data_IF_651076366764
#
_entry.id   IF_651076366764
#
_cell.length_a   1.000
_cell.length_b   1.000
_cell.length_c   1.000
_cell.angle_alpha   90.00
_cell.angle_beta   90.00
_cell.angle_gamma   90.00
#
_symmetry.space_group_name_H-M   'P 1'
#
loop_
_entity.id
_entity.type
_entity.pdbx_description
1 polymer ?
#
# COMPACT_ATOMS: atom_id res chain seq x y z
N UNK A 1 36.54 -11.70 17.21
CA UNK A 1 36.19 -11.02 18.76
C UNK A 1 35.82 -9.56 18.52
N UNK A 2 34.44 -9.51 18.16
CA UNK A 2 34.19 -7.97 18.79
C UNK A 2 32.86 -7.77 18.47
N UNK A 3 31.90 -8.03 19.61
CA UNK A 3 30.42 -7.62 19.34
C UNK A 3 30.45 -6.14 19.43
N UNK A 4 29.92 -5.84 18.38
CA UNK A 4 28.86 -4.23 18.97
C UNK A 4 27.32 -4.48 19.23
N UNK A 5 27.28 -4.26 20.22
CA UNK A 5 26.02 -4.27 20.82
C UNK A 5 25.18 -2.67 20.46
N UNK A 6 24.69 -2.60 19.73
CA UNK A 6 23.86 -1.37 19.10
C UNK A 6 22.56 -1.41 20.29
N UNK A 7 22.71 -0.92 21.19
CA UNK A 7 21.76 -0.47 22.44
C UNK A 7 20.74 0.68 22.04
N UNK A 8 19.81 0.05 21.60
CA UNK A 8 18.54 1.41 21.09
C UNK A 8 18.24 2.37 22.65
N UNK A 9 18.80 3.08 22.93
CA UNK A 9 18.56 3.80 24.38
C UNK A 9 17.44 4.77 24.29
N UNK A 10 16.13 4.21 24.78
CA UNK A 10 15.01 5.22 25.11
C UNK A 10 15.06 5.94 25.68
N UNK A 11 15.72 7.46 25.00
CA UNK A 11 15.89 8.77 25.88
C UNK A 11 14.14 9.06 26.94
N UNK A 12 14.20 8.07 27.75
CA UNK A 12 13.03 8.81 28.55
C UNK A 12 13.39 9.65 28.91
N UNK A 13 13.02 11.15 28.82
CA UNK A 13 13.11 12.36 29.45
C UNK A 13 13.20 12.23 31.04
N UNK A 14 14.27 12.00 31.67
CA UNK A 14 14.37 12.56 32.94
C UNK A 14 14.04 13.71 33.92
N UNK A 15 12.73 14.40 34.17
CA UNK A 15 12.42 15.93 34.49
C UNK A 15 12.69 16.00 35.54
N UNK A 16 13.63 16.73 35.58
CA UNK A 16 13.88 17.06 37.02
C UNK A 16 13.14 17.65 38.27
N UNK A 17 12.56 17.18 39.17
CA UNK A 17 11.89 17.55 40.23
C UNK A 17 12.43 18.95 40.81
N UNK A 18 11.68 19.93 39.93
CA UNK A 18 11.52 21.10 40.93
C UNK A 18 10.87 20.96 42.42
N UNK A 19 10.35 21.56 43.15
CA UNK A 19 9.39 21.79 44.18
C UNK A 19 8.55 22.81 43.36
N UNK A 20 7.58 22.86 43.24
CA UNK A 20 6.31 23.62 42.84
C UNK A 20 5.47 23.62 43.33
N UNK A 21 5.31 24.53 44.30
CA UNK A 21 3.52 24.27 45.10
C UNK A 21 2.32 23.90 44.45
N UNK A 22 1.71 23.56 45.12
CA UNK A 22 0.51 22.52 45.06
C UNK A 22 -0.12 24.31 44.41
N UNK A 23 -0.41 23.84 43.37
CA UNK A 23 -0.88 24.92 42.06
C UNK A 23 -1.95 22.94 41.69
N UNK A 24 -3.79 23.41 41.96
CA UNK A 24 -4.53 22.04 41.49
C UNK A 24 -4.93 22.29 39.92
N UNK A 25 -3.55 21.60 39.14
CA UNK A 25 -4.67 21.82 37.73
C UNK A 25 -5.36 21.73 37.45
N UNK A 26 -6.57 22.28 37.46
CA UNK A 26 -7.63 21.66 36.36
C UNK A 26 -7.59 21.96 34.93
N UNK A 27 -7.02 19.94 35.19
CA UNK A 27 -7.07 19.85 33.41
C UNK A 27 -8.23 19.91 32.87
N UNK A 28 -8.49 20.57 31.55
CA UNK A 28 -10.10 20.31 31.05
C UNK A 28 -10.23 19.14 30.84
N UNK A 29 -11.79 18.54 30.94
CA UNK A 29 -11.86 17.28 30.58
C UNK A 29 -11.74 16.44 29.42
N UNK A 30 -10.48 15.90 29.66
CA UNK A 30 -10.47 15.62 27.56
C UNK A 30 -11.78 15.04 27.45
N UNK A 31 -12.60 14.79 27.10
CA UNK A 31 -13.91 14.44 26.29
C UNK A 31 -13.57 13.45 25.40
N UNK A 32 -13.09 12.31 26.02
CA UNK A 32 -12.96 10.82 25.01
C UNK A 32 -14.46 10.58 24.24
N UNK A 33 -14.82 11.20 22.86
CA UNK A 33 -15.73 10.90 22.14
C UNK A 33 -14.94 9.85 21.64
N UNK A 34 -16.08 9.01 21.65
CA UNK A 34 -15.94 7.73 21.43
C UNK A 34 -16.58 7.41 19.86
N UNK A 35 -15.46 7.48 19.04
CA UNK A 35 -15.83 7.30 17.76
C UNK A 35 -16.86 6.09 17.89
N UNK A 36 -18.76 6.75 17.20
CA UNK A 36 -19.34 6.13 16.53
C UNK A 36 -18.94 4.76 15.63
N UNK A 37 -18.30 3.97 16.17
CA UNK A 37 -18.16 2.77 15.42
C UNK A 37 -19.12 2.60 13.81
N UNK A 38 -18.74 3.49 12.67
CA UNK A 38 -19.78 2.97 11.31
C UNK A 38 -19.51 1.39 11.45
N UNK A 39 -20.75 1.01 11.00
CA UNK A 39 -20.98 -0.58 10.94
C UNK A 39 -19.99 -0.86 10.04
N UNK A 40 -19.49 -2.31 10.43
CA UNK A 40 -18.68 -2.96 9.35
C UNK A 40 -19.65 -3.27 7.97
N UNK A 41 -19.84 -2.25 7.12
CA UNK A 41 -20.77 -3.24 6.41
C UNK A 41 -20.42 -2.84 4.77
N UNK A 42 -21.17 -3.12 3.76
CA UNK A 42 -20.62 -2.30 2.36
C UNK A 42 -21.11 -0.83 2.45
N UNK A 43 -19.35 -0.25 2.16
CA UNK A 43 -19.91 1.16 2.35
C UNK A 43 -20.54 1.23 0.73
N UNK A 44 -22.13 2.30 0.22
CA UNK A 44 -22.68 1.78 -0.86
C UNK A 44 -22.10 3.64 -1.58
N UNK A 45 -22.42 4.19 -0.24
CA UNK A 45 -22.92 5.44 -0.19
C UNK A 45 -21.60 6.57 -0.14
N UNK A 46 -20.21 6.04 0.25
CA UNK A 46 -19.28 6.78 -0.19
C UNK A 46 -18.44 7.03 -1.60
N UNK A 47 -17.85 8.37 -2.14
CA UNK A 47 -18.04 8.37 -3.38
C UNK A 47 -16.35 7.31 -3.56
N UNK A 48 -16.72 7.04 -4.70
CA UNK A 48 -15.20 5.77 -5.34
C UNK A 48 -14.42 6.73 -6.26
N UNK A 49 -13.45 6.68 -6.15
CA UNK A 49 -12.20 7.20 -7.13
C UNK A 49 -12.01 5.95 -8.34
N UNK A 50 -11.84 4.72 -8.44
CA UNK A 50 -11.61 4.10 -9.68
C UNK A 50 -12.99 3.85 -10.63
N UNK A 51 -14.11 3.95 -10.26
CA UNK A 51 -15.39 3.67 -11.11
C UNK A 51 -15.86 4.21 -11.88
N UNK A 52 -15.81 5.75 -11.83
CA UNK A 52 -15.50 6.96 -12.22
C UNK A 52 -15.06 8.28 -11.97
N UNK A 53 -14.51 9.13 -13.09
CA UNK A 53 -14.06 10.56 -12.43
C UNK A 53 -15.02 11.47 -11.74
N UNK A 54 -16.42 11.15 -11.78
CA UNK A 54 -17.50 11.50 -11.37
C UNK A 54 -17.60 11.90 -9.69
N UNK A 55 -16.88 11.38 -9.37
CA UNK A 55 -17.50 11.19 -7.98
C UNK A 55 -18.39 10.79 -7.28
N UNK A 56 -19.24 9.30 -8.45
CA UNK A 56 -19.97 8.34 -8.13
C UNK A 56 -19.89 7.44 -6.89
N UNK A 57 -21.08 7.31 -6.09
CA UNK A 57 -20.87 6.15 -4.94
C UNK A 57 -21.05 4.78 -5.61
N UNK A 58 -20.21 4.12 -4.79
CA UNK A 58 -20.32 2.57 -5.17
C UNK A 58 -21.74 2.37 -5.68
N UNK A 59 -22.90 3.02 -4.80
CA UNK A 59 -24.10 2.76 -5.92
C UNK A 59 -24.64 3.30 -6.87
N UNK A 60 -23.77 4.07 -7.13
CA UNK A 60 -24.42 4.62 -8.37
C UNK A 60 -23.48 4.13 -9.80
N UNK A 61 -22.32 3.75 -9.33
CA UNK A 61 -21.26 3.54 -10.59
C UNK A 61 -21.99 2.02 -11.19
N UNK A 62 -22.54 1.74 -12.55
CA UNK A 62 -22.62 0.63 -12.78
C UNK A 62 -22.17 -0.25 -13.20
N UNK A 63 -21.05 -0.54 -12.23
CA UNK A 63 -20.03 -1.70 -12.17
C UNK A 63 -20.00 -2.44 -11.02
N UNK A 64 -19.92 -3.64 -11.09
CA UNK A 64 -19.14 -4.45 -9.41
C UNK A 64 -18.33 -3.57 -9.36
N UNK A 65 -18.75 -3.23 -7.44
CA UNK A 65 -17.56 -2.37 -7.16
C UNK A 65 -17.46 -2.99 -5.79
N UNK A 66 -15.98 -3.28 -5.06
CA UNK A 66 -15.76 -3.66 -3.80
C UNK A 66 -15.20 -2.60 -3.06
N UNK A 67 -15.09 -2.10 -2.28
CA UNK A 67 -14.12 -1.40 -1.23
C UNK A 67 -13.29 -1.68 0.03
N UNK A 68 -12.70 -2.30 0.34
CA UNK A 68 -11.91 -2.37 1.54
C UNK A 68 -11.40 -1.22 2.01
N UNK A 69 -12.40 -0.43 3.12
CA UNK A 69 -11.58 0.92 3.73
C UNK A 69 -10.71 0.63 5.00
N UNK A 70 -10.59 1.52 5.74
CA UNK A 70 -9.49 1.82 6.77
C UNK A 70 -9.96 1.15 7.93
N UNK A 71 -11.67 0.96 8.02
CA UNK A 71 -12.16 -0.50 9.44
C UNK A 71 -12.34 -1.79 9.05
N UNK A 72 -12.32 -2.16 7.26
CA UNK A 72 -12.33 -3.50 7.20
C UNK A 72 -10.51 -3.97 7.07
N UNK A 73 -9.86 -3.06 6.77
CA UNK A 73 -8.44 -3.17 6.81
C UNK A 73 -8.17 -3.75 8.39
N UNK A 74 -8.31 -3.04 9.67
CA UNK A 74 -8.15 -2.99 10.90
C UNK A 74 -8.83 -4.35 11.15
N UNK A 75 -10.44 -4.75 11.01
CA UNK A 75 -10.90 -6.03 11.24
C UNK A 75 -10.72 -6.77 10.94
N UNK A 76 -9.97 -7.55 9.63
CA UNK A 76 -9.12 -8.17 8.84
C UNK A 76 -8.04 -8.42 9.59
N UNK A 77 -7.62 -7.29 9.80
CA UNK A 77 -6.18 -7.20 10.45
C UNK A 77 -4.75 -7.43 9.79
N UNK A 78 -5.53 -6.77 8.16
CA UNK A 78 -4.50 -7.22 6.98
C UNK A 78 -3.07 -6.86 7.27
N UNK A 79 -1.68 -7.01 7.09
CA UNK A 79 -0.80 -6.49 6.78
C UNK A 79 -0.31 -6.17 5.62
N UNK A 80 -0.19 -6.82 4.43
CA UNK A 80 -0.13 -5.45 3.21
C UNK A 80 -0.92 -5.94 2.12
N UNK A 81 -0.89 -5.45 0.87
CA UNK A 81 -1.57 -5.04 -0.13
C UNK A 81 -2.46 -6.91 -0.49
N UNK A 82 -1.78 -7.82 -0.41
CA UNK A 82 -2.02 -9.30 -0.18
C UNK A 82 -3.15 -9.39 0.25
N UNK A 83 -2.96 -9.18 1.65
CA UNK A 83 -3.94 -9.79 2.77
C UNK A 83 -5.28 -8.27 2.28
N UNK A 84 -5.12 -7.75 2.54
CA UNK A 84 -6.33 -6.56 1.88
C UNK A 84 -7.27 -6.53 0.39
N UNK A 85 -6.67 -6.93 -0.28
CA UNK A 85 -7.59 -7.89 -1.70
C UNK A 85 -8.24 -8.79 -1.63
N UNK A 86 -7.04 -9.92 -0.64
CA UNK A 86 -7.78 -11.09 -0.40
C UNK A 86 -8.92 -10.99 0.15
N UNK A 87 -9.14 -10.27 1.08
CA UNK A 87 -10.52 -9.86 1.81
C UNK A 87 -11.56 -9.41 0.92
N UNK A 88 -11.53 -9.47 -0.23
CA UNK A 88 -12.69 -9.06 -1.42
C UNK A 88 -13.26 -9.76 -2.24
N UNK A 89 -14.30 -10.15 -2.24
CA UNK A 89 -14.95 -11.03 -2.88
C UNK A 89 -14.92 -11.07 -4.22
N UNK A 90 -14.31 -12.49 -4.71
CA UNK A 90 -13.39 -13.04 -6.11
C UNK A 90 -12.75 -12.68 -6.24
N UNK A 91 -11.64 -12.40 -5.36
CA UNK A 91 -10.23 -12.32 -5.80
C UNK A 91 -9.13 -12.93 -4.96
N UNK A 92 -8.25 -13.54 -5.44
CA UNK A 92 -6.88 -14.04 -5.00
C UNK A 92 -5.95 -13.81 -5.43
N UNK A 93 -5.54 -13.35 -4.46
CA UNK A 93 -3.82 -12.40 -4.73
C UNK A 93 -2.81 -13.13 -3.99
N UNK A 94 -1.62 -13.20 -4.48
CA UNK A 94 -0.61 -14.45 -4.11
C UNK A 94 0.71 -13.68 -4.37
N UNK A 95 1.71 -13.77 -3.86
CA UNK A 95 3.20 -12.86 -3.79
C UNK A 95 4.12 -14.05 -3.66
N UNK A 96 4.80 -14.30 -5.26
CA UNK A 96 5.68 -15.33 -5.10
C UNK A 96 6.90 -14.45 -4.29
N UNK A 97 7.73 -15.17 -3.41
CA UNK A 97 9.17 -14.42 -2.75
C UNK A 97 9.86 -13.56 -3.96
N UNK A 98 9.95 -12.58 -3.33
CA UNK A 98 11.24 -11.69 -4.24
C UNK A 98 10.56 -11.15 -5.62
N UNK A 99 8.95 -11.56 -5.51
CA UNK A 99 7.96 -10.88 -6.91
C UNK A 99 6.79 -9.98 -6.43
N UNK A 100 6.65 -9.33 -6.96
CA UNK A 100 5.26 -8.55 -6.86
C UNK A 100 3.95 -9.46 -6.81
N UNK A 101 3.17 -9.06 -6.59
CA UNK A 101 1.34 -9.54 -6.18
C UNK A 101 0.80 -9.93 -7.62
N UNK A 102 0.51 -11.13 -7.80
CA UNK A 102 -0.31 -11.60 -8.74
C UNK A 102 -1.54 -11.67 -8.40
N UNK A 103 -2.75 -10.95 -9.34
CA UNK A 103 -3.95 -11.12 -8.68
C UNK A 103 -4.80 -11.57 -9.95
N UNK A 104 -5.50 -12.45 -9.32
CA UNK A 104 -6.58 -13.29 -9.99
C UNK A 104 -7.81 -13.21 -9.74
N UNK A 105 -8.91 -12.59 -10.42
CA UNK A 105 -10.55 -11.76 -9.96
C UNK A 105 -11.58 -12.74 -11.10
N UNK A 106 -12.01 -13.63 -10.86
CA UNK A 106 -13.53 -14.04 -11.39
C UNK A 106 -12.64 -14.68 -12.74
N UNK A 107 -11.59 -15.31 -12.85
CA UNK A 107 -11.04 -16.25 -13.65
C UNK A 107 -10.07 -14.94 -14.68
N UNK A 108 -10.07 -13.89 -14.32
CA UNK A 108 -8.82 -12.89 -14.78
C UNK A 108 -7.50 -13.14 -14.18
N UNK A 109 -6.83 -12.55 -14.72
CA UNK A 109 -5.35 -12.97 -14.25
C UNK A 109 -4.44 -12.26 -15.00
N UNK A 110 -3.53 -11.51 -13.96
CA UNK A 110 -2.14 -10.78 -14.47
C UNK A 110 -2.32 -9.42 -14.83
N UNK A 111 -1.89 -9.51 -16.57
CA UNK A 111 -2.35 -8.02 -17.36
C UNK A 111 -3.72 -8.01 -17.78
N UNK A 112 -4.51 -8.93 -17.01
CA UNK A 112 -5.85 -9.13 -17.44
C UNK A 112 -6.54 -7.43 -16.30
N UNK A 113 -6.08 -7.56 -15.02
CA UNK A 113 -6.35 -6.60 -14.14
C UNK A 113 -5.61 -5.75 -13.96
N UNK A 114 -5.84 -4.63 -13.77
CA UNK A 114 -5.10 -3.10 -13.70
C UNK A 114 -4.93 -3.33 -12.45
N UNK A 115 -3.56 -2.97 -11.97
CA UNK A 115 -3.23 -2.42 -10.75
C UNK A 115 -3.14 -0.92 -10.60
N UNK A 116 -3.49 0.25 -9.62
CA UNK A 116 -3.55 1.35 -9.94
C UNK A 116 -3.12 2.33 -8.04
N UNK A 117 -2.34 2.69 -8.17
CA UNK A 117 -2.32 3.59 -6.95
C UNK A 117 -2.45 5.18 -7.15
N UNK A 118 -3.10 4.98 -6.30
CA UNK A 118 -3.87 6.45 -6.35
C UNK A 118 -4.31 7.20 -7.30
N UNK A 119 -5.28 6.01 -8.64
CA UNK A 119 -5.32 6.05 -9.61
C UNK A 119 -4.78 6.42 -10.61
N UNK A 120 -3.24 6.08 -10.28
CA UNK A 120 -2.36 5.76 -11.29
C UNK A 120 -1.97 4.50 -11.98
N UNK A 121 -2.03 4.05 -13.22
CA UNK A 121 -1.94 2.97 -13.32
C UNK A 121 -0.16 3.11 -13.71
N UNK A 122 0.48 1.72 -12.77
CA UNK A 122 2.00 1.06 -12.64
C UNK A 122 2.10 -0.10 -13.90
N UNK A 123 2.44 0.03 -14.85
CA UNK A 123 2.95 -1.03 -15.62
C UNK A 123 3.54 -2.16 -14.88
N UNK A 124 2.81 -3.55 -15.23
CA UNK A 124 3.74 -4.61 -14.20
C UNK A 124 5.25 -4.53 -14.66
N UNK A 125 6.18 -4.13 -13.85
CA UNK A 125 7.10 -4.69 -13.19
C UNK A 125 7.27 -5.69 -12.33
N UNK A 126 8.84 -6.17 -12.60
CA UNK A 126 9.14 -7.19 -11.30
C UNK A 126 9.54 -6.34 -9.98
N UNK A 127 9.42 -4.82 -10.03
CA UNK A 127 9.64 -3.92 -8.75
C UNK A 127 8.21 -3.63 -8.15
N UNK A 128 7.36 -3.93 -8.98
CA UNK A 128 5.80 -3.97 -7.86
C UNK A 128 6.24 -4.74 -6.67
N UNK A 129 5.58 -4.92 -5.64
CA UNK A 129 5.75 -5.69 -4.74
C UNK A 129 4.05 -5.24 -3.36
N UNK A 130 3.90 -5.69 -2.48
CA UNK A 130 3.32 -5.89 -1.60
C UNK A 130 3.64 -5.09 -0.65
N UNK A 131 2.60 -3.72 -0.58
CA UNK A 131 3.23 -2.50 0.33
C UNK A 131 2.26 -3.07 1.75
N UNK A 132 3.00 -2.53 3.12
CA UNK A 132 2.53 -2.34 4.14
C UNK A 132 1.02 -1.65 4.15
N UNK A 133 0.03 -2.02 4.81
CA UNK A 133 -1.23 -1.56 4.47
C UNK A 133 -1.66 -0.39 5.49
N UNK A 134 -0.76 -0.41 6.43
CA UNK A 134 -0.83 0.87 7.16
C UNK A 134 -0.77 2.46 6.53
N UNK A 135 0.05 2.65 5.50
CA UNK A 135 -0.45 3.73 4.46
C UNK A 135 -1.93 3.98 3.75
N UNK A 136 -2.70 2.97 3.97
CA UNK A 136 -3.92 2.81 3.03
C UNK A 136 -4.72 3.50 3.53
N UNK A 137 -5.44 4.01 3.30
CA UNK A 137 -6.63 5.04 3.59
C UNK A 137 -7.75 3.67 3.06
N UNK A 138 -7.72 3.37 1.81
CA UNK A 138 -9.05 2.37 1.08
C UNK A 138 -8.46 1.45 0.18
N UNK A 139 -8.36 0.27 -0.69
CA UNK A 139 -8.83 -0.15 -1.60
C UNK A 139 -10.41 -0.14 -2.20
N UNK A 140 -9.72 0.45 -3.44
CA UNK A 140 -11.06 -0.11 -4.61
C UNK A 140 -10.89 -1.12 -5.47
N UNK A 141 -11.89 -2.12 -5.89
CA UNK A 141 -12.10 -3.15 -7.06
C UNK A 141 -12.60 -2.81 -8.04
N UNK A 142 -12.99 -2.23 -9.06
CA UNK A 142 -13.93 -2.53 -9.67
C UNK A 142 -13.70 -3.76 -10.80
N UNK A 143 -14.64 -4.48 -10.61
CA UNK A 143 -15.10 -5.53 -12.00
C UNK A 143 -15.83 -5.50 -13.56
N UNK A 144 -14.94 -5.76 -14.09
CA UNK A 144 -15.23 -5.52 -15.86
C UNK A 144 -14.40 -5.01 -15.94
N UNK A 145 -14.52 -4.14 -17.40
CA UNK A 145 -14.43 -4.07 -18.59
C UNK A 145 -13.79 -2.37 -17.75
N UNK A 146 -12.83 -1.11 -17.27
CA UNK A 146 -12.34 0.06 -17.47
C UNK A 146 -11.24 0.93 -18.39
N UNK A 147 -11.23 -0.13 -19.72
CA UNK A 147 -10.12 0.59 -20.43
C UNK A 147 -10.27 1.64 -20.90
N UNK A 148 -11.45 2.14 -21.06
CA UNK A 148 -11.76 3.99 -21.40
C UNK A 148 -11.26 5.15 -20.65
N UNK A 149 -10.72 3.95 -18.94
CA UNK A 149 -10.35 4.95 -18.02
C UNK A 149 -8.96 4.79 -17.84
N UNK A 150 -8.78 3.22 -17.62
CA UNK A 150 -7.19 3.09 -17.68
C UNK A 150 -6.44 2.64 -18.54
N UNK A 151 -6.60 2.66 -19.99
CA UNK A 151 -6.25 1.85 -21.00
C UNK A 151 -5.93 0.23 -20.75
N UNK A 152 -4.90 -0.03 -22.07
CA UNK A 152 -4.96 -1.21 -22.25
C UNK A 152 -4.43 -2.22 -20.76
N UNK A 153 -5.13 -3.88 -20.83
CA UNK A 153 -5.27 -4.28 -19.59
C UNK A 153 -6.20 -4.66 -18.56
N UNK A 154 -7.14 -3.71 -18.28
CA UNK A 154 -7.95 -3.61 -17.40
C UNK A 154 -9.37 -3.99 -18.35
N UNK A 155 -9.26 -5.26 -18.81
CA UNK A 155 -10.55 -6.15 -19.28
C UNK A 155 -11.25 -7.18 -18.09
N UNK A 156 -10.64 -7.47 -17.16
CA UNK A 156 -11.16 -7.95 -15.78
C UNK A 156 -11.45 -7.27 -14.86
N UNK A 157 -10.97 -6.43 -14.70
CA UNK A 157 -11.04 -5.11 -13.77
C UNK A 157 -9.78 -4.18 -13.24
N UNK A 158 -10.28 -3.03 -12.44
CA UNK A 158 -9.32 -2.36 -11.72
C UNK A 158 -8.92 -2.48 -10.34
N UNK A 159 -7.68 -2.34 -9.91
CA UNK A 159 -8.06 -2.58 -8.54
C UNK A 159 -7.02 -1.22 -7.99
N UNK A 160 -7.25 -0.42 -7.34
CA UNK A 160 -7.03 1.39 -6.87
C UNK A 160 -6.54 1.28 -5.12
N UNK A 161 -4.98 1.43 -5.05
CA UNK A 161 -4.78 1.19 -3.59
C UNK A 161 -4.48 2.88 -3.50
N UNK A 162 -5.55 3.08 -2.27
CA UNK A 162 -5.48 4.55 -2.07
C UNK A 162 -4.62 4.77 -0.71
N UNK A 163 -3.42 6.07 -0.58
CA UNK A 163 -3.22 5.90 0.52
C UNK A 163 -3.47 7.29 0.76
N UNK A 164 -3.54 7.41 2.80
CA UNK A 164 -3.70 8.86 3.56
C UNK A 164 -3.14 9.92 3.03
N UNK A 165 -3.86 10.70 2.64
CA UNK A 165 -3.50 12.32 2.79
C UNK A 165 -3.72 12.94 3.87
N UNK A 166 -3.23 14.31 4.14
CA UNK A 166 -3.37 15.45 4.95
C UNK A 166 -4.77 15.70 4.44
N UNK A 167 -5.25 15.86 6.25
CA UNK A 167 -6.70 16.02 6.22
C UNK A 167 -7.07 17.66 6.82
N UNK A 168 -8.31 18.37 6.13
CA UNK A 168 -8.98 19.11 6.88
C UNK A 168 -9.86 19.02 8.25
N UNK A 169 -10.65 17.63 7.85
CA UNK A 169 -11.56 17.18 8.67
C UNK A 169 -10.98 16.13 10.06
N UNK A 170 -10.23 16.10 10.25
CA UNK A 170 -9.46 14.89 10.95
C UNK A 170 -8.06 15.21 11.83
N UNK A 171 -8.43 15.50 12.84
CA UNK A 171 -7.54 15.54 13.93
C UNK A 171 -6.85 14.22 14.41
N UNK A 172 -6.38 13.49 14.60
CA UNK A 172 -5.79 12.53 14.66
C UNK A 172 -4.48 11.72 15.16
N UNK A 173 -4.26 11.32 16.03
CA UNK A 173 -2.93 10.59 16.43
C UNK A 173 -3.53 8.62 15.91
N UNK A 174 -2.91 8.06 15.38
CA UNK A 174 -2.91 6.39 15.59
C UNK A 174 -1.42 5.68 15.76
N UNK A 175 -1.61 4.52 16.48
CA UNK A 175 -0.60 3.71 16.90
C UNK A 175 -0.83 2.28 16.57
N UNK A 176 -0.18 1.83 16.27
CA UNK A 176 -0.05 -0.02 16.41
C UNK A 176 0.99 -0.03 17.04
N UNK A 177 1.26 -1.79 18.07
CA UNK A 177 1.63 -2.16 17.80
C UNK A 177 1.64 -3.60 17.88
N UNK A 178 2.31 -4.82 17.20
CA UNK A 178 1.94 -5.94 17.01
C UNK A 178 3.28 -6.75 17.34
N UNK A 179 3.42 -7.54 17.92
CA UNK A 179 4.05 -9.08 17.95
C UNK A 179 3.49 -10.03 17.94
N UNK A 180 4.22 -11.12 17.48
CA UNK A 180 3.77 -12.60 17.09
C UNK A 180 4.74 -13.75 16.88
N UNK A 181 4.38 -14.97 16.17
CA UNK A 181 5.38 -15.99 16.45
C UNK A 181 6.02 -15.49 15.35
N UNK A 182 7.27 -16.16 15.45
CA UNK A 182 7.85 -15.86 14.59
C UNK A 182 9.07 -14.44 15.01
N UNK A 183 9.13 -14.49 16.28
CA UNK A 183 9.73 -12.70 16.11
C UNK A 183 8.76 -11.65 15.58
N UNK A 184 8.22 -11.94 15.04
CA UNK A 184 7.18 -10.87 14.18
C UNK A 184 7.11 -9.77 14.68
N UNK A 185 7.13 -8.85 14.34
CA UNK A 185 6.67 -7.47 15.24
C UNK A 185 6.59 -6.13 14.26
N UNK A 186 5.65 -5.17 14.61
CA UNK A 186 5.01 -4.07 13.76
C UNK A 186 4.93 -2.71 14.57
N UNK A 187 5.36 -1.49 14.61
CA UNK A 187 5.08 -0.69 15.07
C UNK A 187 4.84 0.18 13.77
N UNK A 188 3.92 1.14 14.17
CA UNK A 188 3.39 2.17 13.49
C UNK A 188 2.50 3.17 13.77
N UNK A 189 2.73 4.33 13.16
CA UNK A 189 2.20 5.62 13.80
C UNK A 189 1.82 6.55 12.70
N UNK A 190 0.96 7.00 13.07
CA UNK A 190 -0.33 8.12 11.99
C UNK A 190 -0.10 9.37 12.51
N UNK A 191 -0.54 10.59 12.09
CA UNK A 191 -0.78 11.71 13.01
C UNK A 191 -0.67 12.62 11.83
N UNK A 192 -1.98 13.16 12.14
CA UNK A 192 -3.26 14.52 10.70
C UNK A 192 -3.52 15.55 11.69
N UNK A 193 -2.51 16.67 11.42
CA UNK A 193 -2.80 17.74 12.18
C UNK A 193 -2.73 19.27 11.24
N UNK A 194 -3.22 20.18 11.86
CA UNK A 194 -3.31 21.56 11.48
C UNK A 194 -2.08 21.91 11.48
N UNK A 195 -1.47 22.54 10.77
CA UNK A 195 -0.34 23.28 11.25
C UNK A 195 -0.24 24.91 11.11
N UNK A 196 -1.20 25.44 11.17
CA UNK A 196 -1.30 26.93 11.28
C UNK A 196 -2.68 26.93 12.53
N UNK A 197 -2.10 27.47 13.71
CA UNK A 197 -3.14 28.18 15.04
C UNK A 197 -4.19 28.83 14.48
N UNK A 198 -5.14 28.58 15.13
CA UNK A 198 -6.46 29.54 14.86
C UNK A 198 -7.77 28.61 14.87
N UNK A 199 -8.94 29.32 14.50
CA UNK A 199 -9.88 28.73 14.50
C UNK A 199 -10.02 28.58 12.51
N UNK A 200 -9.57 28.74 11.90
CA UNK A 200 -9.68 28.88 10.19
C UNK A 200 -8.05 28.41 9.87
N UNK A 201 -7.78 27.03 10.25
CA UNK A 201 -6.75 26.76 9.18
C UNK A 201 -6.29 26.34 8.27
N UNK A 202 -5.35 26.56 7.40
CA UNK A 202 -4.99 26.69 6.03
C UNK A 202 -4.21 25.69 5.94
N UNK A 203 -3.07 25.34 6.64
CA UNK A 203 -2.72 24.15 6.17
C UNK A 203 -2.89 22.72 7.07
N UNK A 204 -2.33 21.84 6.41
CA UNK A 204 -2.52 20.21 7.59
C UNK A 204 -1.18 19.40 7.01
N UNK A 205 -1.05 18.83 7.76
CA UNK A 205 0.09 17.63 7.69
C UNK A 205 -0.52 16.27 7.84
N UNK A 206 -0.08 15.45 7.31
CA UNK A 206 -0.15 14.18 7.23
C UNK A 206 1.20 13.42 7.57
N UNK A 207 1.68 12.19 8.67
CA UNK A 207 2.51 11.36 8.38
C UNK A 207 2.31 10.18 9.18
N UNK A 208 2.34 9.16 8.07
CA UNK A 208 2.60 7.47 8.35
C UNK A 208 3.49 6.92 8.38
N UNK A 209 3.91 6.37 9.41
CA UNK A 209 5.16 5.14 9.19
C UNK A 209 4.97 4.32 9.95
N UNK A 210 5.55 3.23 9.29
CA UNK A 210 5.28 1.74 9.48
C UNK A 210 6.39 1.12 9.70
N UNK A 211 7.35 0.09 10.77
CA UNK A 211 8.14 -1.06 10.17
C UNK A 211 8.23 -2.22 10.86
N UNK A 212 7.79 -2.82 10.18
CA UNK A 212 8.05 -4.76 10.40
C UNK A 212 8.85 -5.39 10.43
N UNK A 213 9.06 -6.13 10.99
CA UNK A 213 10.08 -7.36 11.01
C UNK A 213 9.53 -8.56 11.25
N UNK A 214 10.41 -9.54 10.82
CA UNK A 214 10.23 -11.17 11.34
C UNK A 214 11.09 -12.29 11.01
N UNK A 215 11.45 -13.14 11.47
CA UNK A 215 12.56 -13.88 11.16
C UNK A 215 11.88 -14.92 10.18
N UNK A 216 10.10 -15.09 10.14
CA UNK A 216 10.09 -15.78 9.35
C UNK A 216 9.66 -17.61 9.76
N UNK A 217 8.97 -18.05 9.27
CA UNK A 217 8.92 -19.54 9.83
C UNK A 217 10.00 -20.37 8.91
N UNK A 218 10.34 -20.19 7.95
CA UNK A 218 11.50 -20.58 7.46
C UNK A 218 12.80 -20.35 7.56
N UNK A 219 13.98 -21.32 7.88
CA UNK A 219 14.80 -21.74 8.50
C UNK A 219 15.83 -19.50 7.31
N UNK A 220 16.69 -19.16 7.82
CA UNK A 220 17.21 -18.04 7.41
C UNK A 220 16.52 -17.15 6.56
N UNK A 221 14.93 -17.08 6.98
CA UNK A 221 13.75 -16.19 6.04
C UNK A 221 13.87 -14.85 6.50
N UNK A 222 14.81 -14.36 7.40
CA UNK A 222 14.52 -12.97 8.03
C UNK A 222 13.45 -11.81 6.50
N UNK A 223 13.02 -11.02 7.40
CA UNK A 223 12.22 -10.00 6.44
C UNK A 223 12.00 -8.60 7.15
N UNK A 224 12.26 -7.59 6.36
CA UNK A 224 12.15 -6.70 7.64
C UNK A 224 11.59 -5.12 6.70
N UNK A 225 10.58 -4.56 6.54
CA UNK A 225 9.82 -3.92 5.64
C UNK A 225 10.26 -2.07 6.73
N UNK A 226 10.09 -1.24 6.34
CA UNK A 226 9.68 -0.11 6.76
C UNK A 226 8.76 0.58 5.20
N UNK A 227 7.75 1.28 6.12
CA UNK A 227 7.14 2.50 5.02
C UNK A 227 6.60 3.57 5.42
N UNK A 228 6.97 4.94 4.44
CA UNK A 228 6.90 6.14 5.83
C UNK A 228 5.62 6.39 4.29
N UNK A 229 4.56 7.57 4.87
CA UNK A 229 4.25 8.51 3.87
C UNK A 229 3.67 10.21 4.53
N UNK A 230 4.19 10.60 3.69
CA UNK A 230 3.68 12.18 3.99
C UNK A 230 2.92 13.17 3.30
N UNK A 231 2.10 13.93 3.56
CA UNK A 231 1.48 14.93 3.29
C UNK A 231 1.49 16.12 3.73
N UNK A 232 1.64 17.24 2.47
CA UNK A 232 0.72 18.74 2.88
C UNK A 232 0.13 19.32 2.36
N UNK A 233 -1.53 19.28 2.86
CA UNK A 233 -2.31 20.05 2.33
C UNK A 233 -2.26 21.57 2.80
N UNK A 234 -2.52 22.57 1.66
CA UNK A 234 -2.39 23.68 1.78
C UNK A 234 -3.59 24.09 0.60
N UNK A 235 -4.43 24.85 1.74
CA UNK A 235 -5.82 25.92 1.43
C UNK A 235 -5.00 27.70 0.53
N UNK A 236 -4.58 27.79 -0.50
CA UNK A 236 -3.69 28.46 -0.80
C UNK A 236 -4.99 30.32 -1.27
N UNK A 237 -5.99 29.75 -1.50
CA UNK A 237 -7.42 30.69 -1.41
C UNK A 237 -8.64 29.67 -1.01
N UNK A 238 -10.28 30.14 -1.03
CA UNK A 238 -11.17 29.11 -0.79
C UNK A 238 -11.70 28.70 -2.17
N UNK A 239 -10.87 28.74 -3.50
CA UNK A 239 -10.94 27.87 -4.74
C UNK A 239 -9.93 26.56 -4.54
N UNK A 240 -8.99 27.33 -4.11
CA UNK A 240 -7.64 26.70 -5.06
C UNK A 240 -6.99 26.00 -3.71
N UNK A 241 -6.51 24.54 -3.84
CA UNK A 241 -5.78 23.82 -2.70
C UNK A 241 -4.69 23.24 -3.46
N UNK A 242 -3.36 22.90 -2.75
CA UNK A 242 -2.28 22.17 -2.98
C UNK A 242 -2.29 21.08 -2.16
N UNK A 243 -1.69 19.91 -2.56
CA UNK A 243 -1.54 18.89 -1.95
C UNK A 243 0.29 17.59 -2.46
N UNK A 244 0.84 18.52 -1.80
CA UNK A 244 2.11 17.44 -1.76
C UNK A 244 2.61 16.16 -0.85
N UNK A 245 2.09 15.14 -1.82
CA UNK A 245 2.49 14.18 -1.07
C UNK A 245 3.51 13.37 -1.36
N UNK A 246 4.35 12.85 -0.24
CA UNK A 246 5.78 11.95 -0.67
C UNK A 246 5.92 10.47 0.17
N UNK A 247 6.00 9.60 -0.72
CA UNK A 247 6.14 7.71 -0.14
C UNK A 247 7.48 7.25 -0.71
N UNK A 248 8.08 6.68 0.70
CA UNK A 248 8.95 6.06 0.68
C UNK A 248 8.58 4.32 1.38
N UNK A 249 9.31 3.06 0.51
CA UNK A 249 9.23 1.88 1.04
C UNK A 249 10.71 1.30 0.88
N UNK A 250 11.21 0.71 1.89
CA UNK A 250 12.15 -0.03 1.66
C UNK A 250 11.53 -1.58 2.42
N UNK A 251 12.15 -2.43 1.35
CA UNK A 251 11.85 -4.11 1.68
C UNK A 251 12.94 -4.80 1.69
N UNK A 252 13.76 -5.69 2.86
CA UNK A 252 14.21 -6.50 2.54
C UNK A 252 14.03 -8.43 3.17
N UNK A 253 14.33 -9.01 2.37
CA UNK A 253 14.00 -10.35 2.62
C UNK A 253 15.27 -11.41 2.67
N UNK A 254 16.09 -11.96 3.58
CA UNK A 254 17.00 -13.10 3.47
C UNK A 254 16.40 -14.42 2.68
N UNK A 255 16.83 -14.74 1.93
CA UNK A 255 16.96 -16.26 1.52
C UNK A 255 15.87 -15.89 0.79
N UNK A 256 14.81 -15.42 0.19
CA UNK A 256 13.56 -16.09 -0.24
C UNK A 256 13.04 -17.28 -0.88
N UNK A 257 12.35 -17.97 -0.05
CA UNK A 257 12.20 -18.94 -0.35
C UNK A 257 11.16 -19.64 -1.33
N UNK A 258 11.27 -20.48 -2.39
CA UNK A 258 9.84 -20.63 -3.28
C UNK A 258 9.23 -22.42 -3.00
N UNK A 259 9.84 -23.00 -1.99
CA UNK A 259 9.03 -23.58 -1.27
C UNK A 259 9.75 -25.30 -1.06
N UNK A 260 9.44 -26.22 -0.42
CA UNK A 260 9.78 -27.82 0.17
C UNK A 260 10.02 -28.41 -1.48
N UNK A 261 11.05 -29.10 -1.69
CA UNK A 261 10.95 -30.19 -2.85
C UNK A 261 10.44 -31.03 -2.63
N UNK A 262 9.83 -32.07 -3.41
CA UNK A 262 9.16 -32.69 -3.28
C UNK A 262 9.59 -34.28 -3.33
N UNK A 263 8.97 -34.95 -2.79
CA UNK A 263 10.25 -36.67 -2.54
C UNK A 263 9.77 -37.42 -3.90
N UNK A 264 11.12 -38.06 -4.09
CA UNK A 264 11.07 -39.36 -5.26
C UNK A 264 11.00 -40.63 -4.88
N UNK A 265 10.25 -41.26 -5.76
CA UNK A 265 9.11 -41.17 -6.70
C UNK A 265 8.25 -40.57 -6.28
N UNK A 266 7.58 -39.65 -7.54
CA UNK A 266 6.38 -38.61 -7.56
C UNK A 266 5.53 -40.10 -8.16
N UNK A 267 4.58 -40.62 -7.00
CA UNK A 267 3.26 -41.66 -7.28
C UNK A 267 2.66 -41.03 -7.42
N UNK A 268 1.26 -41.53 -7.22
CA UNK A 268 -0.26 -40.90 -7.28
C UNK A 268 -0.57 -39.76 -6.44
N UNK A 269 0.53 -39.61 -5.50
CA UNK A 269 0.45 -38.74 -4.45
C UNK A 269 1.80 -37.92 -4.53
N UNK A 270 1.67 -36.71 -4.33
CA UNK A 270 2.89 -35.81 -4.08
C UNK A 270 2.97 -35.75 -2.83
N UNK A 271 4.58 -36.08 -2.43
CA UNK A 271 5.02 -36.09 -0.87
C UNK A 271 6.34 -35.12 -0.55
N UNK A 272 6.28 -34.47 0.85
CA UNK A 272 7.11 -33.62 1.15
C UNK A 272 7.50 -34.26 2.17
N UNK A 273 9.32 -33.92 2.44
CA UNK A 273 9.72 -34.52 4.05
C UNK A 273 9.03 -33.61 5.08
N UNK A 274 8.01 -34.16 5.89
CA UNK A 274 7.11 -32.98 6.87
C UNK A 274 8.66 -33.01 8.01
N UNK A 275 9.85 -33.87 8.08
CA UNK A 275 10.34 -33.31 9.27
C UNK A 275 11.38 -32.55 8.62
N UNK A 276 11.59 -32.09 7.68
CA UNK A 276 12.49 -30.98 7.26
C UNK A 276 11.88 -29.67 6.67
N UNK A 277 10.37 -29.54 7.00
CA UNK A 277 9.45 -28.25 6.31
C UNK A 277 9.83 -26.97 7.12
N UNK A 278 11.10 -27.23 7.40
CA UNK A 278 11.74 -25.62 8.03
C UNK A 278 12.60 -25.09 7.31
N UNK A 279 13.39 -26.24 7.07
CA UNK A 279 14.77 -25.99 5.84
C UNK A 279 14.55 -25.51 4.51
N UNK A 280 15.39 -24.27 4.64
CA UNK A 280 15.36 -23.12 3.67
C UNK A 280 16.47 -24.01 2.81
N UNK A 281 16.05 -24.57 1.02
CA UNK A 281 17.52 -25.09 0.68
C UNK A 281 18.09 -24.16 -0.34
N UNK A 282 17.49 -22.75 -0.11
CA UNK A 282 18.38 -21.36 -0.70
C UNK A 282 19.62 -21.30 -0.29
N UNK A 283 20.44 -20.35 -1.01
CA UNK A 283 21.58 -20.09 -0.90
C UNK A 283 22.14 -19.06 0.51
N UNK A 284 22.97 -19.20 0.70
CA UNK A 284 22.99 -18.49 2.29
C UNK A 284 22.98 -16.67 1.88
N UNK A 285 23.17 -16.51 0.79
CA UNK A 285 23.60 -15.04 0.49
C UNK A 285 22.43 -14.35 -0.35
N UNK A 286 21.43 -15.60 -0.20
CA UNK A 286 20.03 -15.28 -0.77
C UNK A 286 19.49 -13.60 -0.68
N UNK A 287 18.60 -13.27 -1.55
CA UNK A 287 18.17 -12.08 -1.06
C UNK A 287 17.51 -10.86 -1.76
N UNK A 288 16.38 -10.51 -1.51
CA UNK A 288 15.42 -9.59 -1.72
C UNK A 288 15.71 -8.35 -1.57
N UNK A 289 15.57 -7.16 -2.30
CA UNK A 289 15.87 -5.38 -1.54
C UNK A 289 15.28 -5.04 -2.56
N UNK A 290 14.18 -4.03 -1.79
CA UNK A 290 13.49 -3.06 -2.74
C UNK A 290 13.27 -2.00 -1.92
N UNK A 291 13.35 -0.59 -3.04
CA UNK A 291 13.24 0.58 -2.70
C UNK A 291 12.46 1.51 -3.20
N UNK A 292 11.25 1.83 -2.89
CA UNK A 292 10.21 2.87 -3.53
C UNK A 292 10.34 4.01 -2.96
N UNK A 293 9.99 5.23 -3.77
CA UNK A 293 9.97 6.67 -4.10
C UNK A 293 8.74 7.10 -4.52
N UNK A 294 8.24 7.81 -4.53
CA UNK A 294 6.99 8.25 -4.90
C UNK A 294 6.65 10.01 -4.27
N UNK A 295 6.31 10.73 -5.26
CA UNK A 295 6.41 11.79 -5.03
C UNK A 295 5.05 12.66 -6.03
N UNK A 296 4.27 13.13 -5.18
CA UNK A 296 2.61 13.77 -6.17
C UNK A 296 3.17 15.12 -5.56
N UNK A 297 2.49 15.92 -6.65
CA UNK A 297 1.71 17.39 -6.83
C UNK A 297 0.75 17.56 -7.13
N UNK A 298 -0.65 17.80 -6.06
CA UNK A 298 -1.99 17.48 -6.50
C UNK A 298 -2.72 18.92 -6.24
N UNK A 299 -2.89 19.78 -7.85
CA UNK A 299 -3.29 21.48 -7.42
C UNK A 299 -5.19 20.83 -7.57
N UNK A 300 -6.12 21.27 -6.54
CA UNK A 300 -7.32 21.10 -6.32
C UNK A 300 -7.98 22.77 -7.21
N UNK A 301 -8.75 23.00 -8.37
CA UNK A 301 -9.25 24.36 -8.66
C UNK A 301 -10.49 24.37 -8.37
N UNK A 302 -11.33 24.97 -7.68
CA UNK A 302 -13.03 25.20 -7.84
C UNK A 302 -13.11 26.65 -8.75
N UNK A 303 -13.15 26.14 -9.61
CA UNK A 303 -13.32 27.49 -10.61
C UNK A 303 -14.68 27.96 -10.35
N UNK A 304 -16.23 27.43 -10.35
CA UNK A 304 -16.81 28.18 -10.23
C UNK A 304 -18.06 26.59 -9.20
N UNK A 305 -19.09 26.94 -8.88
CA UNK A 305 -19.93 25.97 -7.95
C UNK A 305 -20.18 24.33 -9.06
N UNK A 306 -20.32 24.79 -10.29
CA UNK A 306 -20.48 23.25 -10.83
C UNK A 306 -19.26 23.23 -11.70
N UNK A 307 -18.45 23.59 -11.89
CA UNK A 307 -17.23 23.02 -12.50
C UNK A 307 -15.68 23.22 -11.61
N UNK A 308 -14.66 21.92 -11.98
CA UNK A 308 -13.74 21.92 -10.77
C UNK A 308 -12.53 21.31 -11.46
N UNK A 309 -10.96 21.28 -11.70
CA UNK A 309 -10.07 20.98 -12.38
C UNK A 309 -8.87 20.40 -11.20
N UNK A 310 -8.84 19.36 -12.06
CA UNK A 310 -7.63 19.02 -10.98
C UNK A 310 -6.08 18.28 -11.75
N UNK A 311 -5.11 18.62 -11.38
CA UNK A 311 -3.93 18.38 -11.87
C UNK A 311 -3.27 17.72 -11.03
N UNK A 312 -2.25 16.58 -11.61
CA UNK A 312 -1.26 15.52 -10.95
C UNK A 312 -0.29 15.60 -11.34
N UNK A 313 0.78 16.59 -10.99
CA UNK A 313 1.87 15.40 -11.65
C UNK A 313 2.66 14.63 -10.57
N UNK A 314 3.80 13.55 -11.04
CA UNK A 314 3.56 12.60 -10.21
C UNK A 314 5.43 12.07 -10.92
N UNK A 315 5.84 11.79 -9.83
CA UNK A 315 7.36 10.79 -10.08
C UNK A 315 7.73 9.84 -9.02
N UNK A 316 7.60 8.72 -9.81
CA UNK A 316 8.04 7.55 -9.36
C UNK A 316 8.92 6.96 -9.82
N UNK A 317 10.09 6.25 -8.80
CA UNK A 317 11.25 5.75 -8.76
C UNK A 317 11.32 4.09 -7.90
N UNK A 318 11.79 3.43 -8.40
CA UNK A 318 11.77 2.02 -7.98
C UNK A 318 12.93 1.28 -8.24
N UNK A 319 13.77 0.56 -7.13
CA UNK A 319 14.96 -0.22 -7.26
C UNK A 319 14.68 -1.43 -6.67
N UNK A 320 14.74 -2.94 -6.94
CA UNK A 320 14.99 -3.90 -6.86
C UNK A 320 16.67 -4.75 -6.90
N UNK A 321 16.69 -4.91 -6.13
CA UNK A 321 17.91 -6.19 -6.07
C UNK A 321 17.49 -7.80 -6.21
N UNK A 322 17.53 -8.73 -6.56
CA UNK A 322 16.95 -10.24 -5.76
C UNK A 322 18.14 -11.19 -6.61
N UNK A 323 18.76 -11.67 -5.70
CA UNK A 323 19.64 -13.16 -5.72
C UNK A 323 18.85 -14.20 -5.62
N UNK A 324 18.40 -15.12 -6.29
CA UNK A 324 17.85 -16.23 -5.72
C UNK A 324 18.00 -18.11 -6.50
N UNK A 325 17.84 -18.99 -5.84
CA UNK A 325 17.47 -20.01 -6.39
C UNK A 325 16.15 -20.43 -6.17
N UNK A 326 15.66 -20.77 -7.35
CA UNK A 326 13.92 -20.44 -7.74
C UNK A 326 13.50 -22.23 -7.43
N UNK A 327 14.80 -23.33 -7.78
CA UNK A 327 14.09 -24.86 -8.04
C UNK A 327 15.17 -25.40 -6.93
N UNK A 328 14.27 -26.26 -6.56
CA UNK A 328 14.72 -27.07 -5.77
C UNK A 328 14.11 -28.59 -5.77
N UNK A 329 14.90 -29.27 -6.05
CA UNK A 329 14.70 -30.85 -6.35
C UNK A 329 15.12 -31.73 -5.37
N UNK A 330 14.77 -33.04 -5.41
CA UNK A 330 15.19 -34.28 -4.57
C UNK A 330 15.87 -35.01 -5.83
N UNK A 331 17.32 -35.82 -5.90
CA UNK A 331 17.87 -36.81 -6.39
C UNK A 331 17.11 -38.09 -6.05
N UNK A 332 17.41 -39.03 -6.79
CA UNK A 332 16.38 -40.27 -7.16
C UNK A 332 16.72 -40.96 -5.85
N UNK A 333 17.69 -40.70 -5.12
CA UNK A 333 16.91 -41.61 -3.40
C UNK A 333 16.91 -40.70 -2.28
N UNK A 334 16.46 -39.84 -2.31
CA UNK A 334 16.22 -38.71 -1.61
C UNK A 334 17.41 -37.89 -1.02
N UNK A 335 18.22 -38.11 -1.13
CA UNK A 335 19.65 -37.90 -0.19
C UNK A 335 19.88 -36.49 0.08
N UNK A 336 20.03 -36.21 -1.46
CA UNK A 336 20.63 -34.58 -1.73
C UNK A 336 19.75 -33.98 -2.47
N UNK A 337 19.24 -32.46 -2.13
CA UNK A 337 18.47 -31.63 -3.03
C UNK A 337 19.49 -30.92 -4.07
N UNK A 338 19.44 -31.02 -5.29
CA UNK A 338 19.89 -29.72 -6.32
C UNK A 338 19.03 -29.13 -6.27
N UNK A 339 19.76 -27.97 -6.63
CA UNK A 339 19.57 -25.97 -6.68
C UNK A 339 19.91 -25.69 -7.90
N UNK A 340 19.14 -24.75 -8.65
CA UNK A 340 18.53 -24.57 -9.91
C UNK A 340 17.72 -23.48 -10.27
N UNK A 341 17.93 -23.04 -11.40
CA UNK A 341 16.69 -21.78 -11.84
C UNK A 341 17.46 -20.33 -11.07
N UNK A 342 18.92 -20.32 -11.03
CA UNK A 342 19.87 -19.05 -10.38
C UNK A 342 19.45 -17.75 -10.98
N UNK A 343 18.74 -16.72 -10.38
CA UNK A 343 18.57 -15.37 -10.91
C UNK A 343 19.53 -14.60 -9.52
N UNK A 344 20.04 -13.73 -10.62
CA UNK A 344 20.70 -12.21 -10.35
C UNK A 344 20.44 -11.29 -11.13
N UNK A 345 19.38 -10.50 -10.30
CA UNK A 345 18.36 -9.42 -11.48
C UNK A 345 18.79 -8.10 -10.30
N UNK A 346 18.54 -7.12 -11.56
CA UNK A 346 18.36 -5.72 -10.69
C UNK A 346 17.54 -4.87 -11.60
N UNK A 347 16.91 -4.16 -11.05
CA UNK A 347 15.77 -4.07 -11.49
C UNK A 347 15.59 -2.46 -11.45
N UNK A 348 15.59 -1.43 -12.40
CA UNK A 348 15.32 0.28 -11.97
C UNK A 348 13.60 0.65 -12.71
N UNK A 349 13.02 1.36 -12.19
CA UNK A 349 11.65 1.97 -12.74
C UNK A 349 11.88 3.31 -12.72
N UNK A 350 11.30 3.67 -13.57
CA UNK A 350 11.25 5.27 -13.31
C UNK A 350 9.93 5.81 -13.90
N UNK A 351 8.74 6.09 -13.39
CA UNK A 351 7.63 7.19 -14.39
C UNK A 351 7.75 7.99 -13.56
N UNK A 352 7.37 9.47 -15.01
CA UNK A 352 7.03 11.00 -14.71
C UNK A 352 5.86 10.43 -15.63
N UNK A 353 5.00 11.65 -15.01
CA UNK A 353 3.83 11.62 -15.80
C UNK A 353 2.93 13.06 -15.21
N UNK A 354 1.87 13.49 -15.79
CA UNK A 354 0.78 14.34 -15.71
C UNK A 354 -0.49 14.21 -16.00
N UNK A 355 -1.28 14.57 -15.13
CA UNK A 355 -2.67 14.55 -15.53
C UNK A 355 -3.32 15.05 -15.15
N UNK A 356 -4.35 15.46 -15.70
CA UNK A 356 -5.59 16.70 -16.13
C UNK A 356 -6.74 16.10 -15.84
N UNK A 357 -7.48 16.47 -14.88
CA UNK A 357 -9.03 16.47 -14.65
C UNK A 357 -9.91 17.62 -14.78
N UNK A 358 -10.79 17.35 -15.79
CA UNK A 358 -12.00 18.64 -16.05
C UNK A 358 -13.23 17.71 -15.55
N UNK A 359 -14.09 18.06 -14.46
CA UNK A 359 -15.11 18.25 -14.01
C UNK A 359 -16.27 19.23 -14.19
N UNK A 360 -17.43 18.68 -14.89
CA UNK A 360 -18.47 19.64 -14.61
C UNK A 360 -20.02 19.37 -14.84
N UNK A 361 -20.69 19.58 -13.31
CA UNK A 361 -21.67 19.52 -13.43
C UNK A 361 -23.10 20.48 -14.59
N UNK A 362 -23.97 20.33 -14.86
CA UNK A 362 -25.07 21.06 -15.39
C UNK A 362 -26.32 20.66 -15.46
N UNK A 363 -27.34 21.27 -15.90
CA UNK A 363 -28.47 21.01 -16.28
C UNK A 363 -29.00 20.59 -17.89
N UNK A 364 -29.37 19.48 -18.50
CA UNK A 364 -29.46 19.34 -19.71
C UNK A 364 -30.88 18.93 -19.82
N UNK A 365 -32.10 19.71 -20.82
CA UNK A 365 -33.22 19.12 -20.80
C UNK A 365 -33.92 18.84 -19.47
N UNK A 366 -33.45 19.58 -18.51
CA UNK A 366 -34.45 19.36 -17.19
C UNK A 366 -33.75 18.25 -16.73
N UNK A 367 -32.68 17.51 -16.85
CA UNK A 367 -31.78 16.66 -16.46
C UNK A 367 -30.55 16.32 -15.86
N UNK A 368 -30.50 16.49 -14.59
CA UNK A 368 -28.72 16.77 -13.31
C UNK A 368 -28.20 15.64 -14.75
N UNK A 369 -26.71 16.29 -15.41
CA UNK A 369 -25.97 15.70 -16.12
C UNK A 369 -24.79 16.28 -15.83
N UNK A 370 -23.58 15.15 -15.58
CA UNK A 370 -21.96 15.29 -15.29
C UNK A 370 -21.40 14.53 -16.05
N UNK A 371 -20.60 15.49 -16.26
CA UNK A 371 -19.08 15.40 -17.52
C UNK A 371 -18.12 15.12 -17.16
N UNK A 372 -16.97 14.40 -17.13
CA UNK A 372 -15.56 14.48 -16.55
C UNK A 372 -14.89 14.46 -18.36
N UNK A 373 -13.54 15.54 -18.57
CA UNK A 373 -12.66 15.08 -19.62
C UNK A 373 -11.36 15.22 -18.76
N UNK A 374 -10.00 14.83 -19.41
CA UNK A 374 -8.77 14.79 -18.79
C UNK A 374 -7.99 14.08 -20.04
N UNK A 375 -6.56 13.83 -19.55
CA UNK A 375 -5.52 13.24 -20.08
C UNK A 375 -4.70 12.75 -18.97
N UNK A 376 -4.00 11.60 -19.12
CA UNK A 376 -2.90 11.52 -18.73
C UNK A 376 -1.76 10.90 -19.56
N UNK A 377 -0.62 11.78 -19.22
CA UNK A 377 0.84 11.45 -20.14
C UNK A 377 1.73 11.25 -19.09
N UNK A 378 2.19 9.70 -19.56
CA UNK A 378 3.37 9.54 -18.79
C UNK A 378 4.83 8.77 -19.41
N UNK A 379 6.26 8.70 -18.86
CA UNK A 379 7.12 7.95 -19.74
C UNK A 379 7.27 7.11 -18.71
N UNK A 380 7.66 5.72 -18.91
CA UNK A 380 7.89 4.76 -18.23
C UNK A 380 9.35 4.38 -18.51
N UNK A 381 10.18 4.43 -18.15
CA UNK A 381 11.54 3.76 -18.15
C UNK A 381 12.17 2.49 -17.36
N UNK A 382 12.36 1.72 -18.17
CA UNK A 382 12.56 0.33 -17.24
C UNK A 382 13.94 0.03 -17.38
N UNK A 383 15.14 -0.38 -16.60
CA UNK A 383 16.55 -1.25 -16.54
C UNK A 383 16.45 -2.40 -16.07
N UNK A 384 16.66 -3.31 -16.91
CA UNK A 384 17.13 -4.96 -16.58
C UNK A 384 18.63 -5.06 -16.56
N UNK A 385 18.95 -5.16 -15.25
CA UNK A 385 20.38 -5.67 -15.54
C UNK A 385 20.45 -7.35 -14.94
#
# INVERSE_FOLDING_TARGET
>A
MNTRNTSLVLMIGACNLAWAEEHALNLPATTISARQEQPSGVILDQPIKTGSRLGLTARETPASVSVADRAIIEERGAKDTQDVINSMTGVNASANPGYGGFVAYRGFTQNQITQLYNGIGMSYGSATRPVDAWIYDRVELIGGPSTFLYGAGAVGGSINYITKLASREEQAVEGRVRYGSYDSSELSLGVNHALSAGPDPHHFARLDVSRTGSNGYMDRNKRESTSTAFSILSDLTPQLSHTLALEYQEDKEDSPYWGSPILNPVGDTMKIDKSRRFENYNVGDGRYEQRVRWVRSIIDYQVNDSTSLQNTLYHYDAQRNYRNLENYRYNADNSLVRRGSAYLQRHEQQVDGNRFELRHDNTLFGLTSQWSAGFDYSINQQKLY
#
